data_IF_945174361255
#
_entry.id   IF_945174361255
#
_cell.length_a   1.000
_cell.length_b   1.000
_cell.length_c   1.000
_cell.angle_alpha   90.00
_cell.angle_beta   90.00
_cell.angle_gamma   90.00
#
_symmetry.space_group_name_H-M   'P 1'
#
loop_
_entity.id
_entity.type
_entity.pdbx_description
1 polymer ?
#
# COMPACT_ATOMS: atom_id res chain seq x y z
N UNK A 1 -1.31 6.37 -21.83
CA UNK A 1 -1.69 7.49 -20.68
C UNK A 1 -1.65 6.56 -19.21
N UNK A 2 -1.93 6.90 -18.59
CA UNK A 2 -1.67 5.99 -17.11
C UNK A 2 -2.67 5.54 -16.31
N UNK A 3 -3.03 4.00 -16.03
CA UNK A 3 -4.06 3.74 -14.69
C UNK A 3 -3.49 3.30 -13.82
N UNK A 4 -4.43 3.52 -12.71
CA UNK A 4 -3.93 3.72 -11.37
C UNK A 4 -4.74 2.22 -10.47
N UNK A 5 -3.72 1.61 -9.44
CA UNK A 5 -4.62 0.75 -8.58
C UNK A 5 -4.21 1.00 -7.47
N UNK A 6 -5.18 0.41 -6.32
CA UNK A 6 -5.03 1.03 -5.01
C UNK A 6 -5.21 -0.24 -4.25
N UNK A 7 -4.14 -0.69 -3.23
CA UNK A 7 -4.07 -2.01 -2.88
C UNK A 7 -3.72 -1.51 -1.30
N UNK A 8 -4.67 -2.31 -0.37
CA UNK A 8 -4.22 -2.03 1.25
C UNK A 8 -3.43 -2.74 1.63
N UNK A 9 -2.69 -2.27 2.86
CA UNK A 9 -1.32 -2.70 3.13
C UNK A 9 -1.47 -2.34 5.08
N UNK A 10 -1.79 -3.32 6.07
CA UNK A 10 -1.91 -2.92 7.09
C UNK A 10 -0.49 -2.27 8.03
N UNK A 11 -0.63 -1.53 8.74
CA UNK A 11 0.30 -1.00 9.77
C UNK A 11 1.07 -2.13 10.39
N UNK A 12 2.54 -2.16 10.48
CA UNK A 12 2.72 -3.55 11.84
C UNK A 12 1.94 -3.37 13.40
N UNK A 13 1.84 -4.17 14.24
CA UNK A 13 1.42 -4.13 15.63
C UNK A 13 2.30 -5.06 16.02
N UNK A 14 2.07 -5.23 17.48
CA UNK A 14 2.41 -6.22 18.31
C UNK A 14 2.35 -7.56 17.71
N UNK A 15 1.16 -7.83 17.00
CA UNK A 15 0.74 -9.02 16.63
C UNK A 15 0.81 -9.16 15.05
N UNK A 16 1.31 -8.53 14.65
CA UNK A 16 1.53 -8.32 12.62
C UNK A 16 2.41 -7.26 12.47
N UNK A 17 3.63 -8.15 11.79
CA UNK A 17 4.27 -7.49 10.59
C UNK A 17 3.74 -7.14 9.25
N UNK A 18 4.04 -5.52 9.07
CA UNK A 18 3.23 -4.97 7.78
C UNK A 18 3.81 -5.94 6.49
N UNK A 19 2.99 -5.69 5.57
CA UNK A 19 2.98 -6.74 4.50
C UNK A 19 3.84 -5.73 3.34
N UNK A 20 3.64 -4.55 3.42
CA UNK A 20 3.66 -3.83 2.44
C UNK A 20 4.99 -3.84 1.62
N UNK A 21 6.01 -4.13 1.96
CA UNK A 21 7.18 -4.75 1.16
C UNK A 21 6.99 -5.88 0.20
N UNK A 22 5.98 -6.76 0.28
CA UNK A 22 5.83 -7.89 -0.16
C UNK A 22 4.83 -7.58 -1.35
N UNK A 23 3.71 -6.84 -1.11
CA UNK A 23 3.18 -6.01 -1.92
C UNK A 23 3.38 -5.78 -2.74
N UNK A 24 4.49 -4.46 -2.54
CA UNK A 24 4.96 -3.42 -3.89
C UNK A 24 6.20 -4.47 -4.35
N UNK A 25 6.59 -5.46 -4.09
CA UNK A 25 7.38 -5.88 -4.43
C UNK A 25 6.38 -7.01 -5.69
N UNK A 26 5.73 -7.79 -5.10
CA UNK A 26 4.54 -8.49 -5.94
C UNK A 26 4.03 -7.46 -7.15
N UNK A 27 3.48 -6.61 -7.07
CA UNK A 27 3.39 -5.58 -7.96
C UNK A 27 4.17 -5.15 -8.85
N UNK A 28 5.47 -4.77 -8.75
CA UNK A 28 6.32 -4.37 -9.41
C UNK A 28 7.20 -5.64 -10.26
N UNK A 29 6.69 -6.60 -9.95
CA UNK A 29 6.76 -8.02 -10.67
C UNK A 29 5.83 -8.05 -11.93
N UNK A 30 4.73 -7.39 -11.26
CA UNK A 30 3.37 -7.59 -12.52
C UNK A 30 3.61 -6.15 -13.31
N UNK A 31 4.71 -5.25 -13.53
CA UNK A 31 5.27 -4.06 -14.20
C UNK A 31 4.25 -2.65 -13.40
N UNK A 32 3.74 -2.98 -12.16
CA UNK A 32 3.58 -2.01 -11.91
C UNK A 32 4.45 -1.27 -11.21
N UNK A 33 4.22 0.23 -10.99
CA UNK A 33 4.79 1.43 -10.61
C UNK A 33 4.85 1.57 -9.57
N UNK A 34 5.12 1.56 -8.34
CA UNK A 34 4.52 2.03 -7.25
C UNK A 34 4.50 3.53 -6.89
N UNK A 35 3.67 3.91 -6.64
CA UNK A 35 3.84 5.93 -6.55
C UNK A 35 4.02 6.31 -4.89
N UNK A 36 3.15 5.88 -4.30
CA UNK A 36 2.83 6.26 -2.61
C UNK A 36 1.95 5.65 -1.94
N UNK A 37 2.27 5.65 -1.02
CA UNK A 37 1.50 5.10 0.38
C UNK A 37 0.64 6.65 1.05
N UNK A 38 -1.00 6.44 1.11
CA UNK A 38 -1.45 6.86 1.65
C UNK A 38 -2.33 6.42 2.88
N UNK A 39 -2.16 7.12 3.99
CA UNK A 39 -2.81 6.60 5.37
C UNK A 39 -4.63 6.30 4.79
N UNK A 40 -5.18 5.17 5.19
CA UNK A 40 -6.83 5.00 4.78
C UNK A 40 -7.61 5.31 5.87
N UNK A 41 -7.18 4.47 7.05
CA UNK A 41 -7.64 4.13 8.46
C UNK A 41 -6.73 4.63 9.81
N UNK A 42 -7.19 4.90 10.70
CA UNK A 42 -6.64 5.28 11.98
C UNK A 42 -7.24 5.08 13.32
N UNK A 43 -7.00 4.66 14.19
CA UNK A 43 -7.36 4.62 15.26
C UNK A 43 -7.63 5.64 16.27
N UNK A 44 -8.58 5.76 17.50
CA UNK A 44 -8.94 6.75 17.86
C UNK A 44 -8.19 7.79 18.59
N UNK A 45 -7.06 7.38 18.74
CA UNK A 45 -5.45 7.80 19.27
C UNK A 45 -4.90 8.71 18.30
N UNK A 46 -5.11 8.59 16.90
CA UNK A 46 -4.56 8.85 15.81
C UNK A 46 -3.66 7.95 14.98
N UNK A 47 -3.55 7.07 15.56
CA UNK A 47 -2.08 5.82 14.93
C UNK A 47 -2.82 5.37 13.62
N UNK A 48 -2.12 5.23 12.59
CA UNK A 48 -2.03 4.78 11.07
C UNK A 48 -2.26 3.45 11.49
N UNK A 49 -3.72 2.98 11.25
CA UNK A 49 -3.47 1.53 11.14
C UNK A 49 -3.98 0.39 9.25
N UNK A 50 -4.36 1.54 8.58
CA UNK A 50 -3.99 0.85 7.11
C UNK A 50 -3.61 1.66 5.97
N UNK A 51 -2.84 1.98 5.26
CA UNK A 51 -2.63 2.67 3.95
C UNK A 51 -3.29 2.04 2.72
N UNK A 52 -3.50 3.10 1.84
CA UNK A 52 -3.77 2.29 0.17
C UNK A 52 -2.38 2.75 -0.40
N UNK A 53 -2.28 1.35 -0.72
CA UNK A 53 -0.59 1.64 -1.37
C UNK A 53 -1.01 2.05 -3.16
N UNK A 54 -0.93 3.16 -3.61
CA UNK A 54 -1.16 3.47 -5.04
C UNK A 54 0.18 3.42 -6.14
N UNK A 55 -0.55 1.96 -7.18
CA UNK A 55 0.23 1.75 -8.04
C UNK A 55 0.28 2.32 -9.45
N UNK A 56 1.05 2.65 -10.35
CA UNK A 56 0.33 2.88 -11.93
C UNK A 56 1.31 2.12 -12.72
N UNK A 57 0.57 1.99 -14.22
CA UNK A 57 1.02 1.48 -15.31
C UNK A 57 0.85 2.13 -16.57
N UNK A 58 1.82 2.52 -17.89
CA UNK A 58 1.36 2.93 -18.87
C UNK A 58 0.38 2.12 -19.63
N UNK A 59 -0.71 2.61 -20.10
CA UNK A 59 -2.06 2.24 -21.05
C UNK A 59 -1.17 2.54 -22.57
#
# INVERSE_FOLDING_TARGET
>A
MYTYIYVKSRASSVFRISEHREIITRYSKEGWRFVTAIPSDFELNGKVIEFDLIFEKEV
#
